data_IF_971414563320
#
_entry.id   IF_971414563320
#
_cell.length_a   1.000
_cell.length_b   1.000
_cell.length_c   1.000
_cell.angle_alpha   90.00
_cell.angle_beta   90.00
_cell.angle_gamma   90.00
#
_symmetry.space_group_name_H-M   'P 1'
#
loop_
_entity.id
_entity.type
_entity.pdbx_description
1 polymer ?
#
# COMPACT_ATOMS: atom_id res chain seq x y z
N UNK A 1 0.06 15.52 -6.29
CA UNK A 1 -0.63 15.31 -7.12
C UNK A 1 -2.06 16.20 -6.90
N UNK A 2 -3.07 16.30 -8.41
CA UNK A 2 -4.04 17.22 -8.20
C UNK A 2 -5.79 16.17 -8.88
N UNK A 3 -6.42 16.14 -7.68
CA UNK A 3 -7.60 15.21 -8.36
C UNK A 3 -8.66 16.03 -9.16
N UNK A 4 -7.89 17.17 -9.69
CA UNK A 4 -8.53 17.70 -10.70
C UNK A 4 -7.83 17.15 -12.02
N UNK A 5 -6.88 16.91 -11.71
CA UNK A 5 -6.25 16.09 -13.48
C UNK A 5 -5.64 17.04 -13.93
N UNK A 6 -5.28 18.43 -13.74
CA UNK A 6 -5.09 19.95 -14.14
C UNK A 6 -3.62 19.97 -14.88
N UNK A 7 -3.28 20.03 -15.96
CA UNK A 7 -1.90 20.48 -16.25
C UNK A 7 -1.87 21.98 -15.76
N UNK A 8 -0.70 22.62 -15.49
CA UNK A 8 -0.73 24.32 -15.23
C UNK A 8 -2.08 24.63 -14.90
N UNK A 9 -2.93 24.15 -13.51
CA UNK A 9 -4.37 24.97 -13.38
C UNK A 9 -4.83 25.20 -14.76
N UNK A 10 -5.22 23.95 -15.59
CA UNK A 10 -6.01 23.95 -16.97
C UNK A 10 -5.43 24.54 -17.79
N UNK A 11 -4.61 25.21 -18.35
CA UNK A 11 -3.80 26.37 -19.19
C UNK A 11 -3.23 25.12 -20.32
N UNK A 12 -2.57 24.06 -19.56
CA UNK A 12 -2.44 22.93 -20.50
C UNK A 12 -3.55 22.05 -20.87
N UNK A 13 -4.66 22.02 -20.02
CA UNK A 13 -5.80 21.43 -20.21
C UNK A 13 -6.10 20.02 -19.26
N UNK A 14 -6.31 18.90 -19.56
CA UNK A 14 -6.58 17.70 -18.57
C UNK A 14 -5.25 16.42 -18.65
N UNK A 15 -4.79 16.49 -17.71
CA UNK A 15 -3.29 15.48 -17.62
C UNK A 15 -4.48 14.24 -18.12
N UNK A 16 -4.32 13.61 -19.23
CA UNK A 16 -5.31 12.12 -19.67
C UNK A 16 -4.60 11.20 -19.17
N UNK A 17 -3.03 11.10 -18.81
CA UNK A 17 -2.41 10.16 -18.34
C UNK A 17 -2.44 9.62 -17.07
N UNK A 18 -1.89 11.07 -16.08
CA UNK A 18 -2.04 10.37 -14.47
C UNK A 18 -3.85 10.02 -14.51
N UNK A 19 -4.47 11.02 -15.05
CA UNK A 19 -6.23 10.05 -14.70
C UNK A 19 -6.71 8.57 -15.04
N UNK A 20 -6.11 8.43 -16.18
CA UNK A 20 -6.00 7.22 -16.62
C UNK A 20 -5.24 6.00 -16.34
N UNK A 21 -4.20 6.49 -15.80
CA UNK A 21 -3.58 5.31 -14.45
C UNK A 21 -3.98 5.82 -13.42
N UNK A 22 -4.80 6.18 -12.91
CA UNK A 22 -5.18 6.39 -11.34
C UNK A 22 -6.55 5.69 -11.88
N UNK A 23 -7.30 6.03 -12.43
CA UNK A 23 -8.37 5.28 -12.75
C UNK A 23 -8.88 3.55 -13.40
N UNK A 24 -7.32 3.29 -14.27
CA UNK A 24 -7.20 2.01 -14.02
C UNK A 24 -6.88 1.16 -12.81
N UNK A 25 -5.92 1.71 -12.16
CA UNK A 25 -5.69 1.28 -11.05
C UNK A 25 -6.96 1.29 -9.61
N UNK A 26 -7.31 2.53 -9.54
CA UNK A 26 -8.29 2.51 -8.77
C UNK A 26 -9.54 3.50 -8.84
N UNK A 27 -10.60 3.37 -7.62
CA UNK A 27 -11.93 4.12 -8.13
C UNK A 27 -12.26 4.83 -6.91
N UNK A 28 -12.92 6.19 -7.45
CA UNK A 28 -13.38 7.48 -6.14
C UNK A 28 -11.75 8.15 -6.18
N UNK A 29 -12.18 9.44 -6.49
CA UNK A 29 -10.99 10.32 -6.22
C UNK A 29 -11.73 11.72 -5.67
N UNK A 30 -11.22 12.17 -4.54
CA UNK A 30 -11.69 13.00 -3.64
C UNK A 30 -10.41 13.77 -3.19
N UNK A 31 -10.66 15.10 -2.87
CA UNK A 31 -10.04 16.29 -2.33
C UNK A 31 -9.21 16.19 -1.38
N UNK A 32 -9.86 14.44 -0.43
CA UNK A 32 -9.04 13.87 0.81
C UNK A 32 -8.15 12.71 0.44
N UNK A 33 -7.98 12.36 -0.39
CA UNK A 33 -6.90 11.54 -1.19
C UNK A 33 -5.86 11.70 -1.61
N UNK A 34 -5.76 13.51 -2.22
CA UNK A 34 -4.75 13.68 -2.77
C UNK A 34 -4.28 15.38 -2.33
N UNK A 35 -4.71 15.76 -1.52
CA UNK A 35 -4.72 16.97 -0.77
C UNK A 35 -4.13 17.27 0.28
N UNK A 36 -2.72 17.59 0.79
CA UNK A 36 -2.09 17.36 2.67
C UNK A 36 -3.12 17.99 2.92
N UNK A 37 -3.92 16.99 3.79
CA UNK A 37 -4.71 17.14 4.35
C UNK A 37 -3.71 16.24 6.45
N UNK A 38 -3.14 17.18 7.00
CA UNK A 38 -2.63 16.56 7.94
C UNK A 38 -3.66 15.83 9.02
N UNK A 39 -2.96 14.99 9.53
CA UNK A 39 -4.34 13.73 10.02
C UNK A 39 -5.45 14.04 9.97
N UNK A 40 -5.72 14.06 8.38
CA UNK A 40 -7.67 13.58 7.82
C UNK A 40 -7.26 13.05 6.30
N UNK A 41 -8.27 12.21 6.31
CA UNK A 41 -8.21 11.98 5.15
C UNK A 41 -7.19 10.57 5.02
N UNK A 42 -6.91 9.72 3.55
CA UNK A 42 -5.87 8.81 3.55
C UNK A 42 -4.81 9.38 2.75
N UNK A 43 -3.91 8.47 2.71
CA UNK A 43 -2.49 8.20 1.86
C UNK A 43 -1.95 6.98 1.67
N UNK A 44 -1.48 6.95 0.01
CA UNK A 44 -1.36 5.66 -0.43
C UNK A 44 -0.06 5.40 -1.16
N UNK A 45 0.90 4.40 -1.40
CA UNK A 45 1.91 4.42 -1.84
C UNK A 45 1.90 2.89 -2.28
N UNK A 46 2.09 2.78 -3.89
CA UNK A 46 2.05 1.46 -4.71
C UNK A 46 3.17 1.32 -4.97
N UNK A 47 3.20 0.05 -4.77
CA UNK A 47 4.59 -0.95 -5.76
C UNK A 47 4.32 -2.04 -6.14
N UNK A 48 4.92 -1.92 -7.39
CA UNK A 48 4.32 -3.45 -8.53
C UNK A 48 5.57 -4.08 -8.75
N UNK A 49 6.65 -3.68 -8.42
CA UNK A 49 8.52 -4.47 -8.33
C UNK A 49 8.78 -4.21 -7.45
N UNK A 50 9.62 -4.98 -6.78
CA UNK A 50 10.80 -5.39 -5.99
C UNK A 50 11.98 -4.25 -5.98
N UNK A 51 12.80 -4.50 -4.95
CA UNK A 51 13.91 -3.45 -4.59
C UNK A 51 14.90 -3.42 -5.72
N UNK A 52 14.80 -4.76 -6.74
CA UNK A 52 15.40 -4.86 -8.13
C UNK A 52 14.81 -4.50 -8.87
N UNK A 53 13.63 -3.64 -9.21
CA UNK A 53 13.09 -3.69 -10.13
C UNK A 53 12.21 -4.65 -11.19
N UNK A 54 11.95 -6.04 -10.49
CA UNK A 54 11.14 -6.97 -10.55
C UNK A 54 9.81 -7.01 -10.58
N UNK A 55 9.49 -7.24 -11.47
CA UNK A 55 7.50 -7.74 -11.35
C UNK A 55 7.15 -8.53 -9.99
N UNK A 56 6.15 -8.48 -8.82
CA UNK A 56 6.15 -9.06 -7.81
C UNK A 56 5.95 -10.60 -8.28
N UNK A 57 6.41 -11.38 -8.56
CA UNK A 57 5.78 -12.79 -8.49
C UNK A 57 5.54 -13.65 -6.96
N UNK A 58 4.39 -14.08 -7.45
CA UNK A 58 3.36 -14.84 -5.94
C UNK A 58 3.95 -15.73 -5.66
N UNK A 59 4.87 -16.74 -6.46
CA UNK A 59 5.56 -17.98 -6.07
C UNK A 59 6.84 -17.71 -5.49
N UNK A 60 7.16 -16.42 -4.91
CA UNK A 60 8.31 -15.54 -4.60
C UNK A 60 8.34 -15.41 -3.08
N UNK A 61 8.98 -15.00 -2.19
CA UNK A 61 9.15 -14.42 -0.75
C UNK A 61 9.28 -13.34 -0.81
N UNK A 62 8.66 -12.17 -0.05
CA UNK A 62 8.82 -10.64 0.07
C UNK A 62 8.61 -10.50 0.64
N UNK A 63 9.28 -9.15 1.72
CA UNK A 63 9.36 -8.51 3.03
C UNK A 63 8.90 -6.84 2.90
N UNK A 64 8.19 -6.29 3.31
CA UNK A 64 8.40 -4.70 3.62
C UNK A 64 8.47 -4.77 5.36
N UNK A 65 9.27 -4.00 5.43
CA UNK A 65 9.63 -3.55 6.97
C UNK A 65 8.66 -1.72 6.78
N UNK A 66 7.91 -2.00 7.69
CA UNK A 66 7.37 -0.94 8.48
C UNK A 66 8.13 -0.34 9.48
N UNK A 67 8.97 1.26 9.25
CA UNK A 67 9.48 1.33 10.69
C UNK A 67 8.56 1.65 11.83
N UNK A 68 9.39 2.13 13.02
CA UNK A 68 8.84 2.11 13.79
C UNK A 68 7.44 3.60 13.75
N UNK A 69 6.98 4.06 14.48
CA UNK A 69 6.46 5.64 14.77
C UNK A 69 5.84 6.10 13.27
N UNK A 70 5.20 4.54 12.72
CA UNK A 70 4.20 5.24 11.60
C UNK A 70 3.24 6.61 11.88
N UNK A 71 3.53 7.77 10.39
CA UNK A 71 3.08 8.42 10.56
C UNK A 71 1.55 8.30 10.33
N UNK A 72 0.62 7.29 10.89
CA UNK A 72 -0.85 7.52 10.49
C UNK A 72 -1.23 7.85 11.95
N UNK A 73 -2.26 8.82 11.91
CA UNK A 73 -2.94 9.11 13.64
C UNK A 73 -3.79 8.40 13.79
N UNK A 74 -4.62 7.49 12.92
CA UNK A 74 -5.83 6.34 12.98
C UNK A 74 -4.83 4.80 12.92
N UNK A 75 -4.73 4.77 11.71
CA UNK A 75 -4.03 3.42 11.61
C UNK A 75 -3.37 3.19 10.30
N UNK A 76 -2.78 2.29 10.10
CA UNK A 76 -2.04 1.94 8.49
C UNK A 76 -2.67 0.57 8.41
N UNK A 77 -2.92 0.75 6.79
CA UNK A 77 -2.98 -0.83 6.30
C UNK A 77 -2.15 -1.35 5.35
N UNK A 78 -1.91 -2.62 5.07
CA UNK A 78 -1.12 -2.99 3.22
C UNK A 78 -2.02 -4.39 3.04
N UNK A 79 -2.00 -4.39 1.75
CA UNK A 79 -3.14 -4.83 0.91
C UNK A 79 -2.93 -5.48 -0.60
N UNK A 80 -2.57 -6.60 -0.88
CA UNK A 80 -2.27 -7.24 -2.44
C UNK A 80 -3.36 -7.24 -3.27
N UNK A 81 -2.90 -7.05 -4.42
CA UNK A 81 -4.31 -6.94 -5.26
C UNK A 81 -3.37 -8.00 -6.70
N UNK A 82 -4.58 -8.01 -7.11
CA UNK A 82 -4.79 -8.64 -8.66
C UNK A 82 -4.29 -8.10 -9.72
N UNK A 83 -3.59 -7.98 -10.58
CA UNK A 83 -3.16 -7.17 -11.57
C UNK A 83 -3.72 -7.14 -12.75
N UNK A 84 -4.75 -8.27 -13.10
CA UNK A 84 -5.53 -7.86 -13.95
C UNK A 84 -6.97 -7.97 -13.49
N UNK A 85 -7.15 -7.68 -12.51
CA UNK A 85 -9.03 -7.63 -11.78
C UNK A 85 -8.69 -5.88 -11.23
N UNK A 86 -7.87 -5.63 -10.27
CA UNK A 86 -7.71 -4.73 -9.55
C UNK A 86 -8.57 -4.88 -8.42
N UNK A 87 -8.51 -6.15 -8.08
CA UNK A 87 -9.42 -6.46 -7.02
C UNK A 87 -8.06 -7.26 -5.71
N UNK A 88 -8.67 -7.20 -4.71
CA UNK A 88 -7.96 -7.64 -3.81
C UNK A 88 -7.42 -9.37 -3.86
N UNK A 89 -6.28 -9.84 -4.06
CA UNK A 89 -5.55 -10.80 -3.91
C UNK A 89 -6.82 -12.32 -4.06
N UNK A 90 -7.16 -12.67 -4.59
CA UNK A 90 -7.64 -14.30 -4.29
C UNK A 90 -6.34 -14.86 -3.57
N UNK A 91 -6.99 -15.21 -2.41
CA UNK A 91 -5.85 -16.56 -1.96
C UNK A 91 -7.09 -17.22 -1.24
N UNK A 92 -6.30 -18.46 -0.49
CA UNK A 92 -6.67 -19.16 0.36
C UNK A 92 -7.50 -18.70 1.70
N UNK A 93 -7.01 -17.56 2.22
CA UNK A 93 -7.17 -16.71 3.03
C UNK A 93 -8.29 -15.28 2.64
N UNK A 94 -9.31 -15.14 3.74
CA UNK A 94 -10.39 -14.09 3.26
C UNK A 94 -10.19 -12.92 3.09
N UNK A 95 -8.70 -12.09 3.70
CA UNK A 95 -8.21 -11.02 3.33
C UNK A 95 -6.55 -11.01 3.12
N UNK A 96 -6.23 -10.36 2.04
CA UNK A 96 -4.68 -10.37 1.20
C UNK A 96 -4.44 -9.23 2.00
N UNK A 97 -4.34 -9.11 3.35
CA UNK A 97 -4.03 -7.82 3.91
C UNK A 97 -3.80 -7.90 5.50
N UNK A 98 -2.80 -6.87 5.86
CA UNK A 98 -2.77 -6.56 7.64
C UNK A 98 -3.25 -5.27 7.76
N UNK A 99 -3.65 -5.29 9.06
CA UNK A 99 -4.25 -3.67 9.39
C UNK A 99 -3.52 -3.37 11.07
N UNK A 100 -3.33 -2.22 11.51
CA UNK A 100 -2.09 -2.15 12.62
C UNK A 100 -3.31 -2.53 14.27
N UNK A 101 -4.75 -1.88 13.60
CA UNK A 101 -5.56 -2.24 14.86
C UNK A 101 -6.54 -3.10 14.66
N UNK A 102 -6.87 -3.36 13.24
CA UNK A 102 -7.83 -4.75 13.40
C UNK A 102 -6.92 -6.25 13.90
N UNK A 103 -5.99 -6.23 13.11
CA UNK A 103 -4.80 -7.58 13.14
C UNK A 103 -4.54 -7.00 14.77
N UNK A 104 -4.93 -7.54 15.78
CA UNK A 104 -4.07 -7.69 17.23
C UNK A 104 -3.07 -8.67 17.70
N UNK A 105 -2.68 -9.37 16.90
CA UNK A 105 -2.24 -10.09 16.59
C UNK A 105 -0.90 -9.99 15.96
N UNK A 106 -0.69 -8.84 15.55
CA UNK A 106 0.71 -8.52 14.50
C UNK A 106 1.78 -8.34 15.34
N UNK A 107 2.79 -8.69 14.74
CA UNK A 107 4.06 -9.22 16.04
C UNK A 107 5.04 -7.95 15.41
N UNK A 108 5.32 -6.92 16.57
CA UNK A 108 6.42 -5.96 16.64
C UNK A 108 8.03 -6.35 16.28
N UNK A 109 8.81 -6.01 16.01
CA UNK A 109 10.12 -6.04 16.37
C UNK A 109 10.68 -5.20 17.45
N UNK A 110 11.80 -5.47 17.93
CA UNK A 110 12.26 -4.87 19.14
C UNK A 110 12.41 -3.33 18.96
N UNK A 111 12.72 -2.95 17.60
CA UNK A 111 12.82 -1.70 17.36
C UNK A 111 11.33 -0.84 17.38
N UNK A 112 10.33 -1.92 17.52
CA UNK A 112 9.21 -1.28 16.93
C UNK A 112 8.76 -1.30 15.59
N UNK A 113 9.54 -1.77 14.87
CA UNK A 113 8.75 -1.72 13.44
C UNK A 113 8.44 -3.04 13.22
N UNK A 114 7.16 -3.25 12.06
CA UNK A 114 6.84 -4.31 11.65
C UNK A 114 6.73 -5.13 10.74
N UNK A 115 7.77 -6.09 10.48
CA UNK A 115 8.24 -6.59 9.02
C UNK A 115 6.45 -7.05 8.63
N UNK A 116 6.14 -6.89 7.58
CA UNK A 116 5.00 -7.84 6.80
C UNK A 116 5.74 -8.74 5.47
N UNK A 117 5.53 -10.10 5.77
CA UNK A 117 5.98 -11.13 4.84
C UNK A 117 4.67 -11.20 3.93
N UNK A 118 5.20 -11.52 1.99
CA UNK A 118 4.75 -11.77 1.22
C UNK A 118 5.19 -12.91 0.96
N UNK A 119 4.35 -14.08 0.54
CA UNK A 119 4.40 -15.56 -0.25
C UNK A 119 3.61 -16.31 -0.26
N UNK A 120 3.63 -17.71 -0.96
CA UNK A 120 2.68 -18.63 -1.16
C UNK A 120 2.36 -19.01 0.44
N UNK A 121 3.76 -19.54 0.92
CA UNK A 121 3.56 -19.57 2.19
C UNK A 121 4.32 -18.91 3.44
N UNK A 122 4.13 -18.87 4.62
CA UNK A 122 4.65 -18.21 5.50
C UNK A 122 5.87 -18.06 5.83
N UNK A 123 6.95 -17.18 6.07
CA UNK A 123 8.39 -18.31 7.06
C UNK A 123 8.05 -18.38 8.65
N UNK A 124 8.70 -19.45 9.18
CA UNK A 124 8.90 -20.29 10.03
C UNK A 124 8.55 -18.71 10.85
N UNK A 125 7.46 -19.47 11.83
CA UNK A 125 7.11 -18.24 13.16
C UNK A 125 6.67 -16.67 12.88
N UNK A 126 6.34 -16.43 11.33
CA UNK A 126 5.91 -15.24 10.84
C UNK A 126 4.58 -15.55 10.53
N UNK A 127 3.47 -16.41 10.78
CA UNK A 127 2.49 -16.61 10.57
C UNK A 127 1.36 -14.99 10.50
N UNK A 128 1.43 -14.78 11.68
CA UNK A 128 0.68 -13.05 12.06
C UNK A 128 0.76 -12.08 11.42
N UNK A 129 2.26 -12.11 10.91
CA UNK A 129 2.71 -10.93 9.82
C UNK A 129 2.82 -11.13 8.43
N UNK A 130 2.10 -12.47 7.88
CA UNK A 130 1.98 -12.50 6.69
C UNK A 130 0.94 -12.39 5.96
N UNK A 131 1.21 -12.01 4.29
CA UNK A 131 -0.12 -12.03 3.54
C UNK A 131 0.17 -13.22 2.34
N UNK A 132 -0.85 -14.13 1.82
CA UNK A 132 -0.32 -15.11 1.24
C UNK A 132 -0.55 -14.40 0.02
N UNK A 133 0.14 -15.17 -1.21
CA UNK A 133 0.47 -14.91 -2.52
C UNK A 133 0.35 -15.89 -3.67
N UNK A 134 0.02 -15.56 -4.51
CA UNK A 134 -0.46 -16.89 -5.38
C UNK A 134 0.63 -17.55 -6.44
N UNK A 135 1.18 -18.63 -6.31
CA UNK A 135 2.48 -19.07 -7.10
C UNK A 135 1.79 -18.92 -8.51
N UNK A 136 2.60 -18.53 -9.61
CA UNK A 136 2.33 -18.50 -10.86
C UNK A 136 1.81 -17.34 -11.14
N UNK A 137 1.27 -16.18 -10.45
CA UNK A 137 0.37 -14.96 -10.92
C UNK A 137 0.98 -14.02 -10.32
N UNK A 138 1.26 -12.70 -10.69
CA UNK A 138 1.57 -11.58 -10.43
C UNK A 138 0.82 -10.96 -9.42
N UNK A 139 1.20 -9.89 -8.95
CA UNK A 139 0.73 -9.13 -7.99
C UNK A 139 1.34 -7.34 -8.01
N UNK A 140 0.06 -6.89 -7.16
CA UNK A 140 0.96 -5.24 -6.40
C UNK A 140 0.79 -5.25 -4.95
N UNK A 141 1.01 -4.20 -4.47
CA UNK A 141 0.25 -3.85 -3.09
C UNK A 141 0.39 -2.54 -3.05
N UNK A 142 -0.41 -2.20 -2.26
CA UNK A 142 -0.98 -0.65 -1.75
C UNK A 142 -0.66 -0.66 0.15
N UNK A 143 0.66 0.24 0.56
CA UNK A 143 0.44 0.91 1.72
C UNK A 143 -0.65 2.16 1.61
N UNK A 144 -0.88 2.13 3.20
CA UNK A 144 -2.04 2.72 3.10
C UNK A 144 -2.20 3.55 4.93
N UNK A 145 -1.71 5.18 4.66
CA UNK A 145 -1.89 5.86 5.73
C UNK A 145 -3.50 6.31 6.35
N UNK A 146 -4.12 6.29 7.36
CA UNK A 146 -4.99 6.73 8.14
C UNK A 146 -5.26 7.94 8.58
N UNK A 147 -5.32 9.20 8.20
CA UNK A 147 -4.81 10.09 9.16
C UNK A 147 -3.27 10.72 8.89
N UNK A 148 -2.53 10.53 7.57
CA UNK A 148 -1.81 10.76 7.29
C UNK A 148 -1.13 11.99 8.40
N UNK A 149 0.48 11.94 8.84
CA UNK A 149 0.93 12.93 9.94
C UNK A 149 2.23 13.57 8.88
N UNK A 150 2.89 14.62 9.69
CA UNK A 150 3.74 15.58 8.67
C UNK A 150 4.54 14.73 7.96
N UNK A 151 5.45 13.86 8.57
CA UNK A 151 6.60 12.81 8.25
C UNK A 151 6.42 12.15 6.99
N UNK A 152 5.04 12.18 6.83
CA UNK A 152 4.74 11.15 5.75
C UNK A 152 4.99 12.30 4.43
N UNK A 153 4.48 13.03 4.30
CA UNK A 153 4.53 14.90 3.23
C UNK A 153 5.80 15.13 2.84
N UNK A 154 6.70 15.20 4.32
CA UNK A 154 7.90 16.00 4.61
C UNK A 154 8.90 14.23 4.23
N UNK A 155 8.69 13.43 4.03
CA UNK A 155 9.58 11.91 3.75
C UNK A 155 10.59 12.34 4.60
N UNK A 156 10.48 12.23 5.58
CA UNK A 156 11.24 12.19 6.76
C UNK A 156 10.79 10.53 7.17
N UNK A 157 9.62 9.97 6.85
CA UNK A 157 9.48 8.70 7.22
C UNK A 157 8.78 8.40 5.97
N UNK A 158 9.40 6.82 5.64
CA UNK A 158 9.02 5.82 4.58
C UNK A 158 8.96 4.49 4.66
N UNK A 159 8.00 3.74 4.34
CA UNK A 159 8.10 2.37 4.33
C UNK A 159 9.18 1.54 3.47
#
# INVERSE_FOLDING_TARGET
>A
GDYQWLIENGNGGRNKDARTFFFYMATVNTPAVVLKMVGRGSQYALATTDSKKRYLDGGKRYKVVVPANVPAKEFWSIVAYDPQTRSMLQTGHPYPSKNSVRNTDLVAGADGSTTVWFGPEPPEGQDKNWIQTVAGKGWFVLFRLYGPLDAWFDKTWRP
#
